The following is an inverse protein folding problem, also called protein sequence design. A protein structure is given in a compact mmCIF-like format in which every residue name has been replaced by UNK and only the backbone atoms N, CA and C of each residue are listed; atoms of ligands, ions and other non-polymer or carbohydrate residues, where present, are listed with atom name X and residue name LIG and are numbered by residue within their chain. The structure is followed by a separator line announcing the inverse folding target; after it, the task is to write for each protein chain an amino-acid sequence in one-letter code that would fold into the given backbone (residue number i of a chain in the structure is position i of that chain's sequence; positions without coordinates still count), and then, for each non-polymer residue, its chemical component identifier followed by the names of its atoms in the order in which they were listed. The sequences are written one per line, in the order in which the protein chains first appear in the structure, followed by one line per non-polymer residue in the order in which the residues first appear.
data_IF_167193083364
#
_entry.id   IF_167193083364
#
_cell.length_a   1.000
_cell.length_b   1.000
_cell.length_c   1.000
_cell.angle_alpha   90.00
_cell.angle_beta   90.00
_cell.angle_gamma   90.00
#
_symmetry.space_group_name_H-M   'P 1'
#
loop_
_entity.id
_entity.type
_entity.pdbx_description
1 polymer ?
#
# COMPACT_ATOMS: atom_id res chain seq x y z
N UNK A 1 -6.13 25.29 64.49
CA UNK A 1 -5.87 23.88 65.24
C UNK A 1 -4.55 23.27 65.04
N UNK A 2 -4.03 22.90 65.84
CA UNK A 2 -2.23 22.69 65.21
C UNK A 2 -2.38 21.13 64.51
N UNK A 3 -1.15 20.80 63.75
CA UNK A 3 -0.80 19.71 63.50
C UNK A 3 -0.81 18.34 63.71
N UNK A 4 -1.03 17.14 62.70
CA UNK A 4 0.10 15.84 62.85
C UNK A 4 -0.41 15.40 62.12
N UNK A 5 1.14 14.80 61.60
CA UNK A 5 1.63 14.38 60.42
C UNK A 5 1.79 12.51 60.76
N UNK A 6 1.72 11.57 60.13
CA UNK A 6 1.88 10.36 59.93
C UNK A 6 1.90 9.35 58.87
N UNK A 7 2.43 7.86 58.57
CA UNK A 7 3.22 7.72 57.14
C UNK A 7 2.82 6.26 56.58
N UNK A 8 2.84 6.23 55.75
CA UNK A 8 3.31 4.78 54.44
C UNK A 8 3.01 3.51 55.23
N UNK A 9 2.14 2.59 54.02
CA UNK A 9 2.56 1.08 54.50
C UNK A 9 1.96 0.59 53.10
N UNK A 10 3.22 -0.45 52.57
CA UNK A 10 3.19 -1.25 51.06
C UNK A 10 2.99 -2.19 51.49
N UNK A 11 1.87 -2.87 50.34
CA UNK A 11 1.49 -4.32 50.25
C UNK A 11 1.03 -4.49 48.68
N UNK A 12 2.16 -5.13 48.03
CA UNK A 12 2.34 -6.66 47.69
C UNK A 12 0.82 -7.64 47.14
N UNK A 13 1.64 -8.45 46.22
CA UNK A 13 1.39 -10.01 45.60
C UNK A 13 -0.19 -9.72 45.02
N UNK A 14 -0.27 -10.62 44.64
CA UNK A 14 0.29 -11.89 43.64
C UNK A 14 -0.54 -12.31 42.12
N UNK A 15 -0.15 -12.45 41.29
CA UNK A 15 -0.65 -13.19 39.85
C UNK A 15 -1.66 -14.45 40.15
N UNK A 16 -2.46 -13.83 39.18
CA UNK A 16 -3.73 -14.62 38.95
C UNK A 16 -2.97 -15.79 37.78
N UNK A 17 -3.85 -17.36 38.46
CA UNK A 17 -3.68 -18.49 37.95
C UNK A 17 -4.92 -18.49 37.28
N UNK A 18 -5.05 -19.20 35.33
CA UNK A 18 -5.47 -19.66 35.06
C UNK A 18 -5.25 -21.18 34.54
N UNK A 19 -5.23 -22.10 34.93
CA UNK A 19 -4.67 -23.68 34.64
C UNK A 19 -6.69 -23.81 33.76
N UNK A 20 -7.02 -24.44 32.51
CA UNK A 20 -7.80 -25.58 32.36
C UNK A 20 -7.07 -26.31 31.14
N UNK A 21 -6.97 -27.65 31.76
CA UNK A 21 -7.48 -28.61 31.25
C UNK A 21 -8.94 -29.36 30.79
N UNK A 22 -8.42 -29.93 29.47
CA UNK A 22 -9.29 -30.83 28.77
C UNK A 22 -8.77 -31.95 28.38
N UNK A 23 -8.99 -32.96 28.16
CA UNK A 23 -7.93 -34.23 26.88
C UNK A 23 -9.03 -35.18 26.16
N UNK A 24 -7.85 -35.91 25.51
CA UNK A 24 -8.38 -37.17 25.45
C UNK A 24 -8.53 -37.20 23.53
N UNK A 25 -7.68 -38.01 23.09
CA UNK A 25 -7.39 -38.74 21.95
C UNK A 25 -8.45 -39.73 21.67
N UNK A 26 -9.12 -39.81 20.28
CA UNK A 26 -10.10 -41.20 19.61
C UNK A 26 -9.76 -41.07 18.22
N UNK A 27 -8.94 -41.98 17.84
CA UNK A 27 -8.69 -42.99 16.60
C UNK A 27 -9.91 -43.62 15.83
N UNK A 28 -10.49 -43.26 14.70
CA UNK A 28 -11.18 -44.36 13.70
C UNK A 28 -11.25 -43.69 12.60
N UNK A 29 -11.26 -44.91 11.72
CA UNK A 29 -11.19 -45.14 10.25
C UNK A 29 -12.03 -44.90 9.22
N UNK A 30 -11.75 -44.42 7.95
CA UNK A 30 -12.18 -44.73 6.54
C UNK A 30 -13.70 -44.62 6.03
N UNK A 31 -14.00 -43.28 5.18
CA UNK A 31 -14.45 -43.84 3.70
C UNK A 31 -14.72 -42.82 3.24
N UNK A 32 -14.09 -43.07 1.35
CA UNK A 32 -14.31 -42.20 0.70
C UNK A 32 -15.30 -41.32 0.03
N UNK A 33 -15.18 -40.16 -0.44
CA UNK A 33 -16.23 -39.56 -1.73
C UNK A 33 -15.10 -38.62 -1.70
N UNK A 34 -14.52 -38.36 -3.92
CA UNK A 34 -14.43 -36.77 -4.32
C UNK A 34 -15.23 -35.96 -4.86
N UNK A 35 -14.57 -35.34 -3.69
CA UNK A 35 -15.34 -33.90 -3.90
C UNK A 35 -13.99 -32.83 -4.31
N UNK A 36 -14.27 -32.35 -5.74
CA UNK A 36 -13.46 -31.76 -6.47
C UNK A 36 -13.77 -30.63 -5.60
N UNK A 37 -12.05 -30.30 -5.19
CA UNK A 37 -12.18 -28.90 -4.54
C UNK A 37 -12.06 -28.04 -5.59
N UNK A 38 -12.79 -27.35 -6.64
CA UNK A 38 -12.89 -26.24 -7.48
C UNK A 38 -12.42 -24.97 -6.33
N UNK A 39 -11.35 -24.83 -6.22
CA UNK A 39 -10.32 -23.57 -6.03
C UNK A 39 -11.24 -22.63 -7.25
N UNK A 40 -11.70 -21.57 -6.86
CA UNK A 40 -12.19 -20.58 -7.89
C UNK A 40 -10.40 -19.52 -7.94
N UNK A 41 -9.43 -20.12 -8.80
CA UNK A 41 -8.11 -19.52 -8.95
C UNK A 41 -8.68 -18.07 -9.43
N UNK A 42 -8.39 -17.03 -9.01
CA UNK A 42 -8.78 -15.38 -9.73
C UNK A 42 -7.24 -15.50 -10.33
N UNK A 43 -8.33 -15.90 -11.12
CA UNK A 43 -7.59 -15.32 -13.00
C UNK A 43 -7.49 -14.05 -12.97
N UNK A 44 -6.77 -13.14 -11.76
CA UNK A 44 -6.09 -12.00 -12.07
C UNK A 44 -5.29 -11.77 -13.53
N UNK A 45 -6.30 -11.59 -14.64
CA UNK A 45 -5.38 -11.13 -16.21
C UNK A 45 -4.36 -9.61 -15.60
N UNK A 46 -3.75 -9.97 -14.98
CA UNK A 46 -2.38 -9.21 -14.68
C UNK A 46 -2.06 -8.52 -15.89
N UNK A 47 -2.09 -7.05 -16.93
CA UNK A 47 -1.50 -7.14 -17.86
C UNK A 47 -0.09 -6.57 -17.28
N UNK A 48 1.17 -7.34 -17.44
CA UNK A 48 1.90 -7.25 -16.84
C UNK A 48 2.68 -5.51 -17.37
N UNK A 49 2.02 -4.85 -16.56
CA UNK A 49 2.11 -3.35 -16.56
C UNK A 49 3.41 -3.15 -16.40
N UNK A 50 4.20 -2.79 -17.49
CA UNK A 50 5.77 -2.56 -17.35
C UNK A 50 5.89 -0.73 -16.76
N UNK A 51 6.40 -0.76 -15.19
CA UNK A 51 6.29 0.31 -14.45
C UNK A 51 5.67 -0.28 -13.16
N UNK A 52 6.33 0.62 -12.07
CA UNK A 52 5.78 1.04 -10.72
C UNK A 52 4.54 1.59 -10.62
N UNK A 53 3.90 1.06 -9.98
CA UNK A 53 2.39 1.23 -9.69
C UNK A 53 2.05 2.05 -8.36
N UNK A 54 1.83 2.78 -8.62
CA UNK A 54 1.70 3.85 -6.83
C UNK A 54 0.20 4.85 -6.69
N UNK A 55 -0.03 4.87 -5.74
CA UNK A 55 -1.25 5.33 -5.28
C UNK A 55 -1.07 6.52 -4.61
N UNK A 56 -1.95 7.84 -5.70
CA UNK A 56 -1.70 9.48 -5.44
C UNK A 56 -3.12 9.62 -4.85
N UNK A 57 -3.38 10.35 -3.72
CA UNK A 57 -4.48 10.68 -3.22
C UNK A 57 -6.01 10.14 -4.02
N UNK A 58 -5.91 8.70 -4.07
CA UNK A 58 -6.90 7.92 -4.25
C UNK A 58 -6.85 7.45 -5.59
N UNK A 59 -5.41 8.14 -6.67
CA UNK A 59 -5.65 7.58 -7.86
C UNK A 59 -4.54 6.81 -8.12
N UNK A 60 -4.88 5.60 -9.09
CA UNK A 60 -3.28 4.94 -9.40
C UNK A 60 -2.93 5.47 -10.65
N UNK A 61 -1.27 5.57 -10.66
CA UNK A 61 -0.30 5.86 -11.59
C UNK A 61 0.30 4.92 -11.45
N UNK A 62 0.84 4.70 -13.12
CA UNK A 62 1.99 3.89 -13.46
C UNK A 62 3.20 4.62 -13.77
N UNK A 63 4.47 4.47 -13.47
CA UNK A 63 5.60 5.22 -13.35
C UNK A 63 6.30 4.16 -14.13
N UNK A 64 7.40 4.90 -15.52
CA UNK A 64 7.86 3.66 -16.27
C UNK A 64 9.11 4.71 -16.86
N UNK A 65 10.12 3.91 -17.15
CA UNK A 65 11.51 4.75 -17.63
C UNK A 65 11.07 4.53 -18.91
N UNK A 66 11.50 6.03 -20.07
CA UNK A 66 11.42 5.85 -21.35
C UNK A 66 12.43 6.08 -22.02
N UNK A 67 12.84 4.71 -22.75
CA UNK A 67 13.86 4.15 -23.20
C UNK A 67 15.23 3.86 -22.58
N UNK A 68 16.44 3.85 -22.91
CA UNK A 68 17.03 2.70 -21.71
C UNK A 68 18.34 4.04 -21.67
N UNK A 69 17.93 4.86 -20.64
CA UNK A 69 19.07 5.88 -19.46
C UNK A 69 18.91 6.97 -20.48
N UNK A 70 18.09 7.51 -20.46
CA UNK A 70 17.69 9.50 -20.47
C UNK A 70 17.51 9.89 -19.22
N UNK A 71 17.17 9.45 -18.37
CA UNK A 71 16.76 9.65 -16.95
C UNK A 71 15.18 10.04 -17.47
N UNK A 72 14.33 10.36 -18.03
CA UNK A 72 13.56 10.43 -18.31
C UNK A 72 11.89 9.37 -18.86
N UNK A 73 10.93 9.87 -17.59
CA UNK A 73 10.25 8.75 -17.33
C UNK A 73 8.73 9.13 -17.62
N UNK A 74 7.98 8.23 -17.76
CA UNK A 74 6.71 8.69 -17.80
C UNK A 74 6.02 8.09 -16.77
N UNK A 75 4.50 9.19 -16.49
CA UNK A 75 3.45 8.74 -15.26
C UNK A 75 2.09 8.65 -15.84
N UNK A 76 1.28 7.61 -15.90
CA UNK A 76 0.41 7.55 -16.73
C UNK A 76 -0.72 7.15 -15.42
N UNK A 77 -2.09 8.26 -15.55
CA UNK A 77 -3.13 7.57 -14.62
C UNK A 77 -4.27 6.59 -15.14
N UNK A 78 -4.02 5.41 -14.19
CA UNK A 78 -4.76 4.16 -14.21
C UNK A 78 -6.13 4.97 -13.62
N UNK A 79 -7.34 4.80 -15.00
CA UNK A 79 -8.72 5.08 -15.35
C UNK A 79 -9.77 3.99 -15.45
N UNK A 80 -9.32 3.40 -14.06
CA UNK A 80 -10.39 1.83 -14.44
C UNK A 80 -11.52 2.06 -14.23
N UNK A 81 -12.47 3.14 -13.74
CA UNK A 81 -13.30 2.95 -13.62
C UNK A 81 -13.64 4.40 -14.22
N UNK A 82 -14.95 4.79 -15.09
CA UNK A 82 -15.55 5.90 -15.39
C UNK A 82 -16.51 5.81 -14.26
N UNK A 83 -16.24 7.04 -13.12
CA UNK A 83 -17.71 6.85 -12.38
C UNK A 83 -18.19 9.14 -12.38
N UNK A 84 -19.41 8.70 -12.72
CA UNK A 84 -19.77 9.86 -12.78
C UNK A 84 -19.86 10.91 -11.45
N UNK A 85 -19.37 10.00 -10.52
CA UNK A 85 -19.49 10.90 -8.94
C UNK A 85 -17.98 10.94 -8.66
N UNK A 86 -16.87 11.44 -8.92
CA UNK A 86 -16.08 11.17 -8.64
C UNK A 86 -15.57 12.20 -7.96
N UNK A 87 -14.34 12.14 -6.93
CA UNK A 87 -13.92 13.32 -6.25
C UNK A 87 -13.19 14.29 -6.83
N UNK A 88 -13.12 15.90 -6.47
CA UNK A 88 -12.67 16.21 -7.47
C UNK A 88 -11.74 16.61 -7.92
N UNK A 89 -11.43 17.15 -9.24
CA UNK A 89 -10.30 17.22 -9.94
C UNK A 89 -9.04 17.46 -8.84
N UNK A 90 -8.39 17.03 -8.53
CA UNK A 90 -6.96 17.64 -8.14
C UNK A 90 -6.08 17.84 -8.87
N UNK A 91 -5.14 18.85 -8.86
CA UNK A 91 -4.08 19.07 -10.21
C UNK A 91 -3.49 17.89 -10.31
N UNK A 92 -3.71 17.28 -11.57
CA UNK A 92 -3.19 16.24 -12.30
C UNK A 92 -1.34 15.66 -12.26
N UNK A 93 -1.27 17.33 -12.60
CA UNK A 93 0.48 17.76 -12.18
C UNK A 93 1.21 17.47 -11.19
N UNK A 94 0.33 18.12 -10.14
CA UNK A 94 0.78 17.45 -8.74
C UNK A 94 0.92 16.48 -7.97
N UNK A 95 -0.36 16.04 -8.54
CA UNK A 95 -0.30 13.91 -8.47
C UNK A 95 0.83 13.37 -9.11
N UNK A 96 1.39 13.62 -10.51
CA UNK A 96 2.29 12.88 -11.28
C UNK A 96 3.47 13.41 -10.96
N UNK A 97 4.17 14.85 -10.53
CA UNK A 97 5.05 15.12 -9.86
C UNK A 97 5.11 14.25 -8.35
N UNK A 98 4.16 13.81 -7.44
CA UNK A 98 4.01 13.05 -6.25
C UNK A 98 4.19 11.33 -6.88
N UNK A 99 3.48 11.04 -7.99
CA UNK A 99 3.70 9.86 -8.04
C UNK A 99 5.45 9.26 -8.49
N UNK A 100 6.12 10.29 -9.38
CA UNK A 100 7.24 10.29 -9.76
C UNK A 100 8.02 10.00 -8.32
N UNK A 101 7.99 10.79 -7.61
CA UNK A 101 8.62 10.64 -6.16
C UNK A 101 8.47 9.51 -5.49
N UNK A 102 7.44 8.86 -5.73
CA UNK A 102 6.50 8.12 -4.68
C UNK A 102 7.37 6.52 -5.49
N UNK A 103 7.35 6.32 -6.58
CA UNK A 103 8.15 5.58 -7.61
C UNK A 103 9.23 5.51 -8.08
N UNK A 104 10.07 6.72 -7.65
CA UNK A 104 11.59 6.59 -7.52
C UNK A 104 12.29 7.35 -6.71
N UNK A 105 11.93 7.98 -5.73
CA UNK A 105 12.56 8.53 -4.72
C UNK A 105 13.04 9.68 -5.23
N UNK A 106 12.78 10.19 -6.60
CA UNK A 106 13.39 11.53 -7.21
C UNK A 106 12.54 12.75 -7.26
N UNK A 107 13.48 13.65 -7.64
CA UNK A 107 12.44 15.04 -8.09
C UNK A 107 11.95 14.76 -9.25
N UNK A 108 10.98 15.72 -9.59
CA UNK A 108 10.88 15.91 -10.89
C UNK A 108 11.79 17.42 -11.11
N UNK A 109 12.13 17.62 -12.42
CA UNK A 109 12.90 18.94 -13.23
C UNK A 109 11.72 19.53 -14.12
N UNK A 110 10.92 20.67 -13.02
CA UNK A 110 9.79 21.29 -13.34
C UNK A 110 9.42 21.85 -14.81
N UNK A 111 10.98 22.22 -15.69
CA UNK A 111 10.76 22.78 -16.75
C UNK A 111 10.77 21.80 -17.56
N UNK A 112 11.17 20.29 -17.28
CA UNK A 112 10.59 19.45 -18.45
C UNK A 112 9.53 18.74 -18.43
N UNK A 113 8.66 19.04 -17.28
CA UNK A 113 7.56 18.23 -17.50
C UNK A 113 6.31 18.00 -18.39
N UNK A 114 6.16 17.62 -19.74
CA UNK A 114 5.15 17.97 -20.33
C UNK A 114 3.91 16.74 -19.43
N UNK A 115 2.56 17.30 -20.76
CA UNK A 115 1.38 16.33 -20.48
C UNK A 115 1.04 16.25 -21.94
N UNK A 116 0.76 15.04 -22.12
CA UNK A 116 0.20 14.76 -23.36
C UNK A 116 -1.39 15.02 -23.28
N UNK A 117 -2.44 15.01 -24.51
CA UNK A 117 -3.62 15.30 -24.84
C UNK A 117 -4.18 13.54 -24.24
N UNK A 118 -3.88 12.61 -23.75
CA UNK A 118 -4.06 11.48 -23.24
C UNK A 118 -4.01 11.28 -21.67
N UNK A 119 -3.25 12.33 -21.58
CA UNK A 119 -3.03 12.80 -20.01
C UNK A 119 -1.87 11.94 -18.99
N UNK A 120 -1.05 11.70 -20.28
CA UNK A 120 0.40 11.28 -19.88
C UNK A 120 1.29 12.18 -19.56
N UNK A 121 2.00 12.02 -18.33
CA UNK A 121 2.86 12.98 -18.38
C UNK A 121 4.64 12.58 -18.82
N UNK A 122 5.50 13.18 -19.07
CA UNK A 122 6.35 12.86 -19.48
C UNK A 122 7.61 13.94 -18.41
N UNK A 123 8.81 13.36 -17.83
CA UNK A 123 9.44 14.54 -17.40
C UNK A 123 10.91 13.87 -16.79
N UNK A 124 11.76 14.81 -16.74
CA UNK A 124 13.44 14.39 -16.38
C UNK A 124 13.06 14.33 -14.91
N UNK A 125 14.38 13.34 -14.37
CA UNK A 125 13.92 13.04 -12.71
C UNK A 125 15.67 13.32 -12.43
N UNK A 126 15.79 14.56 -10.93
CA UNK A 126 16.93 14.50 -10.66
C UNK A 126 16.51 13.69 -9.29
N UNK A 127 17.41 12.96 -9.10
CA UNK A 127 17.93 11.95 -8.15
C UNK A 127 19.50 12.71 -7.00
N UNK A 128 19.16 13.00 -6.06
CA UNK A 128 20.22 13.73 -5.46
C UNK A 128 20.93 12.15 -5.31
N UNK A 129 22.50 12.44 -5.29
CA UNK A 129 23.57 11.66 -4.52
C UNK A 129 23.06 11.05 -3.81
N UNK A 130 22.91 9.81 -3.10
CA UNK A 130 22.96 9.68 -1.82
C UNK A 130 24.69 9.83 -1.20
#
# INVERSE_FOLDING_TARGET
MTFAFAPARTLARLVFSRRTTVPTLALCATLGAGMLTLYPTPAAAGEKVQGSQVTILGRTWIVSPVGDGTGRYRAERLNRKLEAFRPPAMISARQAERAYKAATGCTVRRDSMLRTISGVYYADLVCRSR
#
